data_IF_187330699599
#
_entry.id   IF_187330699599
#
_cell.length_a   1.000
_cell.length_b   1.000
_cell.length_c   1.000
_cell.angle_alpha   90.00
_cell.angle_beta   90.00
_cell.angle_gamma   90.00
#
_symmetry.space_group_name_H-M   'P 1'
#
loop_
_entity.id
_entity.type
_entity.pdbx_description
1 polymer ?
#
# COMPACT_ATOMS: atom_id res chain seq x y z
N UNK A 1 73.42 13.45 -2.03
CA UNK A 1 74.23 12.11 -1.90
C UNK A 1 73.02 11.07 -1.86
N UNK A 2 72.89 10.51 -3.06
CA UNK A 2 72.93 9.20 -3.82
C UNK A 2 72.55 7.92 -2.89
N UNK A 3 71.69 7.24 -3.99
CA UNK A 3 71.20 6.07 -4.16
C UNK A 3 69.66 5.81 -3.41
N UNK A 4 68.64 5.50 -4.11
CA UNK A 4 68.25 3.98 -4.88
C UNK A 4 68.24 3.20 -3.97
N UNK A 5 67.03 2.25 -4.52
CA UNK A 5 66.37 0.78 -4.83
C UNK A 5 66.26 0.01 -3.23
N UNK A 6 64.74 -0.75 -3.42
CA UNK A 6 64.49 -1.75 -4.08
C UNK A 6 63.68 -2.97 -3.43
N UNK A 7 62.75 -2.99 -3.36
CA UNK A 7 61.70 -4.56 -3.85
C UNK A 7 62.14 -5.92 -2.80
N UNK A 8 61.51 -6.40 -1.93
CA UNK A 8 61.24 -7.68 -1.69
C UNK A 8 60.03 -7.97 -1.19
N UNK A 9 59.01 -8.12 -1.68
CA UNK A 9 58.56 -9.53 -1.73
C UNK A 9 57.85 -10.16 -0.55
N UNK A 10 56.62 -10.07 -0.02
CA UNK A 10 56.02 -10.85 1.27
C UNK A 10 55.12 -11.70 0.49
N UNK A 11 55.07 -12.91 0.77
CA UNK A 11 54.67 -14.13 0.63
C UNK A 11 53.05 -14.53 0.58
N UNK A 12 52.28 -14.47 -0.15
CA UNK A 12 50.88 -15.19 -0.58
C UNK A 12 51.16 -16.59 0.11
N UNK A 13 50.39 -17.06 1.51
CA UNK A 13 50.84 -18.22 1.85
C UNK A 13 48.88 -18.72 1.44
N UNK A 14 48.53 -19.42 0.58
CA UNK A 14 47.50 -19.67 0.47
C UNK A 14 47.05 -21.01 1.53
N UNK A 15 46.10 -21.05 2.54
CA UNK A 15 45.66 -22.65 3.22
C UNK A 15 44.07 -22.60 2.57
N UNK A 16 44.37 -23.74 1.50
CA UNK A 16 43.01 -24.15 1.32
C UNK A 16 42.72 -25.05 1.96
N UNK A 17 41.33 -25.01 2.95
CA UNK A 17 40.59 -26.35 3.04
C UNK A 17 39.05 -26.29 2.43
N UNK A 18 39.20 -27.23 2.13
CA UNK A 18 37.99 -28.13 0.69
C UNK A 18 37.19 -28.30 1.44
N UNK A 19 35.97 -28.60 0.66
CA UNK A 19 34.41 -29.87 1.16
C UNK A 19 33.28 -28.71 2.24
N UNK A 20 32.80 -28.40 1.87
CA UNK A 20 31.09 -29.03 2.14
C UNK A 20 30.87 -28.32 0.67
N UNK A 21 30.05 -29.46 0.00
CA UNK A 21 29.78 -29.10 -1.31
C UNK A 21 28.52 -28.38 -1.42
N UNK A 22 28.21 -27.62 -2.79
CA UNK A 22 27.09 -27.04 -3.21
C UNK A 22 26.07 -26.65 -2.49
N UNK A 23 25.93 -25.47 -2.24
CA UNK A 23 25.26 -24.59 -2.67
C UNK A 23 24.98 -23.53 -3.36
N UNK A 24 25.12 -23.80 -4.96
CA UNK A 24 25.18 -22.80 -5.87
C UNK A 24 24.21 -21.37 -5.04
N UNK A 25 24.96 -20.32 -4.67
CA UNK A 25 24.30 -19.01 -4.32
C UNK A 25 24.03 -18.33 -5.63
N UNK A 26 22.50 -18.77 -6.38
CA UNK A 26 21.99 -18.62 -7.36
C UNK A 26 22.02 -16.71 -7.31
N UNK A 27 22.92 -16.28 -7.97
CA UNK A 27 22.67 -14.75 -7.72
C UNK A 27 21.50 -14.09 -8.11
N UNK A 28 20.63 -13.17 -8.07
CA UNK A 28 19.43 -12.70 -8.41
C UNK A 28 19.96 -12.03 -10.50
N UNK A 29 19.03 -12.23 -10.68
CA UNK A 29 18.86 -11.99 -12.11
C UNK A 29 19.49 -10.48 -12.21
N UNK A 30 20.78 -10.41 -13.35
CA UNK A 30 20.76 -8.59 -13.82
C UNK A 30 19.90 -8.35 -14.72
N UNK A 31 18.81 -8.93 -15.23
CA UNK A 31 17.86 -8.20 -15.82
C UNK A 31 16.91 -8.80 -15.48
N UNK A 32 16.00 -7.51 -14.50
CA UNK A 32 15.21 -7.67 -13.64
C UNK A 32 13.42 -7.51 -14.72
N UNK A 33 13.56 -7.13 -15.85
CA UNK A 33 11.99 -7.32 -16.24
C UNK A 33 12.35 -7.64 -17.87
N UNK A 34 12.95 -8.94 -17.78
CA UNK A 34 13.67 -9.16 -19.24
C UNK A 34 12.27 -9.42 -20.41
N UNK A 35 10.91 -8.96 -19.96
CA UNK A 35 10.00 -9.02 -20.63
C UNK A 35 9.65 -7.14 -21.13
N UNK A 36 9.81 -6.66 -20.74
CA UNK A 36 10.11 -4.86 -20.86
C UNK A 36 8.09 -4.57 -20.29
N UNK A 37 7.79 -5.15 -19.02
CA UNK A 37 6.97 -4.64 -18.66
C UNK A 37 6.47 -3.20 -17.95
N UNK A 38 8.03 -3.08 -17.53
CA UNK A 38 7.96 -1.73 -16.92
C UNK A 38 8.31 -0.32 -18.06
N UNK A 39 8.72 -1.02 -19.15
CA UNK A 39 8.96 0.02 -20.53
C UNK A 39 7.76 0.65 -21.46
N UNK A 40 6.17 -0.32 -20.55
CA UNK A 40 5.06 0.04 -21.02
C UNK A 40 4.58 1.38 -20.33
N UNK A 41 5.51 1.57 -19.10
CA UNK A 41 4.97 2.54 -18.42
C UNK A 41 5.35 3.64 -18.79
N UNK A 42 6.48 3.90 -19.89
CA UNK A 42 7.03 5.35 -20.38
C UNK A 42 5.80 5.55 -21.55
N UNK A 43 5.11 4.71 -21.96
CA UNK A 43 4.04 5.08 -23.22
C UNK A 43 3.28 5.92 -23.03
N UNK A 44 3.11 7.23 -24.08
CA UNK A 44 1.92 7.84 -23.84
C UNK A 44 0.76 7.78 -23.75
N UNK A 45 -0.44 7.72 -22.99
CA UNK A 45 -1.23 7.66 -23.50
C UNK A 45 -2.57 8.13 -24.20
N UNK A 46 -3.32 7.45 -25.55
CA UNK A 46 -4.04 8.62 -25.45
C UNK A 46 -5.33 9.20 -24.50
N UNK A 47 -5.10 10.61 -24.08
CA UNK A 47 -6.06 11.16 -23.29
C UNK A 47 -7.64 11.03 -23.75
N UNK A 48 -8.06 11.10 -24.90
CA UNK A 48 -9.26 10.92 -25.29
C UNK A 48 -9.69 9.47 -24.71
N UNK A 49 -9.25 8.42 -25.43
CA UNK A 49 -9.32 7.17 -24.50
C UNK A 49 -9.16 7.10 -23.74
N UNK A 50 -8.19 7.45 -22.74
CA UNK A 50 -8.39 7.50 -21.13
C UNK A 50 -8.95 8.04 -20.26
N UNK A 51 -9.60 9.49 -20.91
CA UNK A 51 -10.53 9.97 -20.22
C UNK A 51 -11.80 9.32 -20.34
N UNK A 52 -12.23 8.67 -21.43
CA UNK A 52 -13.61 7.68 -21.29
C UNK A 52 -13.52 6.35 -20.61
N UNK A 53 -11.84 5.85 -19.83
CA UNK A 53 -11.75 4.77 -19.28
C UNK A 53 -11.78 5.01 -18.14
N UNK A 54 -11.57 6.54 -17.49
CA UNK A 54 -11.63 7.08 -15.93
C UNK A 54 -13.71 6.99 -15.10
N UNK A 55 -13.68 6.80 -14.04
CA UNK A 55 -14.75 7.12 -13.68
C UNK A 55 -14.96 7.35 -11.95
N UNK A 56 -15.24 8.38 -11.81
CA UNK A 56 -15.32 9.27 -10.63
C UNK A 56 -17.07 9.04 -10.03
N UNK A 57 -17.30 8.49 -8.87
CA UNK A 57 -18.83 8.05 -8.37
C UNK A 57 -19.29 9.52 -8.51
N UNK A 58 -20.56 9.72 -8.68
CA UNK A 58 -21.20 10.63 -8.46
C UNK A 58 -21.09 12.23 -9.73
N UNK A 59 -19.91 11.97 -10.36
CA UNK A 59 -19.17 12.77 -11.23
C UNK A 59 -19.78 12.26 -12.91
N UNK A 60 -19.77 13.56 -13.36
CA UNK A 60 -20.28 14.00 -15.06
C UNK A 60 -19.02 13.84 -16.01
N UNK A 61 -19.00 13.36 -17.05
CA UNK A 61 -18.23 14.02 -18.30
C UNK A 61 -19.04 15.02 -19.62
N UNK A 62 -18.12 16.05 -19.65
CA UNK A 62 -18.72 16.81 -20.29
C UNK A 62 -17.69 17.51 -21.58
N UNK A 63 -18.60 17.51 -22.34
CA UNK A 63 -17.41 18.54 -23.82
C UNK A 63 -17.25 19.28 -23.60
N UNK A 64 -15.39 19.56 -24.00
CA UNK A 64 -15.57 20.88 -24.06
C UNK A 64 -14.10 21.05 -23.54
N UNK A 65 -13.58 22.24 -22.81
CA UNK A 65 -12.74 22.69 -21.82
C UNK A 65 -13.06 24.13 -20.39
N UNK A 66 -12.79 23.69 -19.45
CA UNK A 66 -12.95 24.56 -18.52
C UNK A 66 -12.02 26.20 -18.80
N UNK A 67 -12.68 27.18 -18.46
CA UNK A 67 -12.40 28.47 -18.75
C UNK A 67 -12.01 28.74 -17.32
N UNK A 68 -10.73 29.17 -16.56
CA UNK A 68 -10.32 29.33 -15.39
C UNK A 68 -10.92 31.22 -15.58
N UNK A 69 -11.05 31.76 -14.07
CA UNK A 69 -11.51 32.87 -13.61
C UNK A 69 -9.86 33.34 -13.01
N UNK A 70 -9.67 32.26 -12.26
CA UNK A 70 -8.20 32.82 -11.37
C UNK A 70 -8.68 33.52 -9.80
N UNK A 71 -10.03 33.04 -9.70
CA UNK A 71 -10.76 33.84 -8.29
C UNK A 71 -10.46 32.89 -6.98
N UNK A 72 -9.78 32.12 -7.31
CA UNK A 72 -9.71 30.67 -5.67
C UNK A 72 -8.17 30.50 -5.97
N UNK A 73 -7.77 30.60 -5.00
CA UNK A 73 -6.25 30.21 -4.53
C UNK A 73 -5.97 28.53 -4.62
N UNK A 74 -5.55 27.73 -5.24
CA UNK A 74 -5.72 26.18 -5.26
C UNK A 74 -4.29 25.99 -5.54
N UNK A 75 -3.89 24.69 -4.81
CA UNK A 75 -2.44 23.90 -5.20
C UNK A 75 -2.45 22.56 -4.57
N UNK A 76 -1.85 21.97 -5.35
CA UNK A 76 -0.87 20.06 -4.80
C UNK A 76 0.33 20.49 -4.29
N UNK A 77 0.71 19.37 -3.27
CA UNK A 77 1.92 19.67 -2.89
C UNK A 77 2.75 18.47 -3.93
N UNK A 78 2.01 18.12 -4.60
CA UNK A 78 2.79 16.83 -5.59
C UNK A 78 2.20 17.45 -7.31
N UNK A 79 3.38 17.01 -7.93
CA UNK A 79 3.31 16.88 -9.52
C UNK A 79 3.67 15.83 -10.35
N UNK A 80 3.38 14.69 -9.64
CA UNK A 80 3.62 13.36 -10.24
C UNK A 80 2.43 12.09 -9.26
N UNK A 81 2.40 11.41 -10.08
CA UNK A 81 1.80 10.36 -9.19
C UNK A 81 1.39 9.27 -9.68
N UNK A 82 1.29 7.96 -9.31
CA UNK A 82 1.51 6.76 -9.13
C UNK A 82 -0.11 6.24 -9.41
N UNK A 83 -0.33 5.31 -10.10
CA UNK A 83 -2.20 4.91 -10.75
C UNK A 83 -1.77 3.39 -10.96
N UNK A 84 -2.83 2.73 -11.03
CA UNK A 84 -2.64 1.01 -11.01
C UNK A 84 -3.97 0.84 -12.39
N UNK A 85 -3.77 0.01 -12.96
CA UNK A 85 -4.84 -0.96 -13.61
C UNK A 85 -5.78 -1.25 -12.85
N UNK A 86 -7.45 -1.28 -13.38
CA UNK A 86 -8.65 -1.47 -12.97
C UNK A 86 -8.90 -0.86 -11.67
N UNK A 87 -7.37 -0.26 -11.02
CA UNK A 87 -7.68 0.12 -9.37
C UNK A 87 -7.92 2.06 -9.50
N UNK A 88 -7.37 2.48 -10.44
CA UNK A 88 -6.47 3.81 -10.73
C UNK A 88 -6.19 4.12 -9.16
N UNK A 89 -6.60 5.68 -8.99
CA UNK A 89 -5.48 6.63 -8.08
C UNK A 89 -6.50 7.74 -7.37
N UNK A 90 -5.80 8.45 -6.08
CA UNK A 90 -6.54 8.91 -5.71
C UNK A 90 -6.13 10.53 -5.74
N UNK A 91 -7.01 11.92 -5.55
CA UNK A 91 -6.31 13.40 -5.69
C UNK A 91 -6.82 13.94 -4.08
N UNK A 92 -5.69 13.75 -3.58
CA UNK A 92 -5.88 14.09 -2.17
C UNK A 92 -5.51 15.68 -1.96
N UNK A 93 -5.92 16.78 -1.58
CA UNK A 93 -5.87 18.29 -1.40
C UNK A 93 -7.02 18.93 -0.40
N UNK A 94 -5.86 19.82 0.08
CA UNK A 94 -7.05 20.95 1.10
C UNK A 94 -7.92 21.86 0.44
N UNK A 95 -9.04 21.23 0.67
CA UNK A 95 -10.35 22.03 -0.25
C UNK A 95 -10.57 23.98 0.60
N UNK A 96 -10.57 24.86 -0.34
CA UNK A 96 -10.47 25.78 0.25
C UNK A 96 -12.76 26.07 0.78
N UNK A 97 -12.76 27.12 1.49
CA UNK A 97 -13.64 26.74 2.02
C UNK A 97 -14.81 26.82 1.36
N UNK A 98 -15.11 27.20 0.52
CA UNK A 98 -16.16 27.58 -0.54
C UNK A 98 -16.26 26.73 -1.34
N UNK A 99 -15.60 25.21 -1.27
CA UNK A 99 -15.09 24.18 -2.35
C UNK A 99 -16.88 24.29 -2.64
N UNK A 100 -17.31 23.95 -4.22
CA UNK A 100 -18.55 23.46 -4.61
C UNK A 100 -17.81 21.78 -5.56
N UNK A 101 -17.01 21.90 -5.93
CA UNK A 101 -16.01 20.94 -6.92
C UNK A 101 -14.99 20.81 -7.51
N UNK A 102 -14.60 19.89 -8.14
CA UNK A 102 -13.02 20.12 -9.21
C UNK A 102 -13.71 19.96 -10.79
N UNK A 103 -12.73 20.45 -11.79
CA UNK A 103 -12.65 20.17 -12.92
C UNK A 103 -11.53 19.80 -12.78
N UNK A 104 -11.51 17.96 -14.03
CA UNK A 104 -10.37 17.50 -14.09
C UNK A 104 -10.44 17.36 -15.79
N UNK A 105 -9.24 17.77 -16.29
CA UNK A 105 -8.84 17.25 -18.02
C UNK A 105 -7.76 16.41 -18.01
N UNK A 106 -8.01 15.67 -18.72
CA UNK A 106 -6.45 15.54 -19.34
C UNK A 106 -5.94 15.73 -20.43
N UNK A 107 -4.42 15.88 -20.28
CA UNK A 107 -4.06 16.56 -21.62
C UNK A 107 -2.46 15.67 -21.76
N UNK A 108 -1.75 15.68 -22.94
CA UNK A 108 -0.94 15.00 -23.09
C UNK A 108 0.34 16.00 -24.20
N UNK A 109 1.38 16.27 -24.74
CA UNK A 109 1.96 17.32 -25.46
C UNK A 109 1.60 17.62 -26.67
N UNK A 110 0.45 16.61 -27.04
CA UNK A 110 -0.35 16.51 -28.37
C UNK A 110 -1.80 17.81 -28.41
N UNK A 111 -2.18 17.93 -26.95
CA UNK A 111 -3.26 18.93 -26.37
C UNK A 111 -4.22 18.03 -25.47
N UNK A 112 -5.43 18.99 -25.06
CA UNK A 112 -5.89 18.57 -24.03
C UNK A 112 -7.31 17.51 -24.57
N UNK A 113 -7.64 16.72 -23.68
CA UNK A 113 -8.88 16.09 -24.02
C UNK A 113 -9.79 17.00 -24.40
N UNK A 114 -10.82 16.22 -25.32
CA UNK A 114 -12.48 16.49 -25.90
C UNK A 114 -13.05 16.86 -24.38
N UNK A 115 -12.79 16.29 -23.67
CA UNK A 115 -13.99 16.25 -22.52
C UNK A 115 -13.15 16.96 -21.62
N UNK A 116 -13.64 17.03 -20.17
CA UNK A 116 -13.56 17.18 -18.87
C UNK A 116 -14.05 16.43 -18.09
N UNK A 117 -13.97 16.18 -16.69
CA UNK A 117 -14.91 15.06 -15.25
C UNK A 117 -15.17 16.50 -14.61
N UNK A 118 -16.21 16.84 -14.53
CA UNK A 118 -17.01 17.44 -13.45
C UNK A 118 -17.33 16.82 -12.13
N UNK A 119 -16.40 17.14 -11.06
CA UNK A 119 -16.76 16.31 -9.71
C UNK A 119 -17.29 17.10 -8.66
N UNK A 120 -18.53 17.54 -8.69
CA UNK A 120 -19.14 17.84 -7.83
C UNK A 120 -19.03 17.84 -6.23
N UNK A 121 -18.73 18.60 -5.25
CA UNK A 121 -18.33 17.67 -3.56
C UNK A 121 -19.08 17.10 -2.90
N UNK A 122 -20.46 16.81 -3.43
CA UNK A 122 -20.69 15.30 -2.81
C UNK A 122 -20.57 14.35 -3.90
N UNK A 123 -19.40 14.19 -4.36
CA UNK A 123 -18.91 13.26 -5.11
C UNK A 123 -17.49 13.16 -4.45
N UNK A 124 -17.19 13.95 -3.64
CA UNK A 124 -15.37 13.83 -3.36
C UNK A 124 -15.68 13.21 -1.57
N UNK A 125 -15.11 12.79 -1.15
CA UNK A 125 -14.97 12.21 0.27
C UNK A 125 -14.21 13.18 1.46
N UNK A 126 -14.29 13.03 2.57
CA UNK A 126 -13.50 13.71 3.58
C UNK A 126 -12.77 12.45 3.89
N UNK A 127 -11.42 11.98 4.05
CA UNK A 127 -10.10 11.52 4.60
C UNK A 127 -10.60 10.01 5.17
N UNK A 128 -11.80 10.24 5.63
CA UNK A 128 -11.99 8.62 7.07
C UNK A 128 -12.41 7.67 5.85
N UNK A 129 -12.37 7.99 4.15
CA UNK A 129 -13.74 7.35 2.89
C UNK A 129 -13.02 6.87 1.78
N UNK A 130 -11.67 7.01 1.09
CA UNK A 130 -10.82 6.98 0.16
C UNK A 130 -10.03 5.54 0.37
N UNK A 131 -10.81 4.97 -1.33
CA UNK A 131 -9.51 3.50 -1.42
C UNK A 131 -8.64 2.98 -0.98
N UNK A 132 -7.78 4.27 -0.84
CA UNK A 132 -6.25 3.59 -0.41
C UNK A 132 -5.95 3.90 1.49
N UNK A 133 -7.46 3.83 2.20
CA UNK A 133 -7.37 3.65 3.55
C UNK A 133 -8.72 3.56 4.35
N UNK A 134 -10.43 3.34 3.29
CA UNK A 134 -11.16 3.54 4.13
C UNK A 134 -12.38 2.12 3.89
N UNK A 135 -11.92 0.97 4.11
CA UNK A 135 -11.92 -0.31 4.47
C UNK A 135 -11.50 -0.82 5.79
N UNK A 136 -12.06 -0.63 7.02
CA UNK A 136 -12.32 -1.18 8.24
C UNK A 136 -12.22 -3.16 8.16
N UNK A 137 -10.86 -2.96 7.01
CA UNK A 137 -10.33 -4.48 7.09
C UNK A 137 -9.11 -4.88 7.66
N UNK A 138 -9.12 -6.14 8.45
CA UNK A 138 -8.33 -6.36 9.03
C UNK A 138 -7.20 -6.27 8.32
N UNK A 139 -6.25 -5.47 8.81
CA UNK A 139 -4.80 -5.10 7.39
C UNK A 139 -3.75 -6.29 7.87
N UNK A 140 -3.33 -6.90 7.09
CA UNK A 140 -2.48 -8.28 6.80
C UNK A 140 -0.57 -7.56 7.49
N UNK A 141 -0.72 -6.11 6.67
CA UNK A 141 0.76 -5.33 6.87
C UNK A 141 -0.28 -4.40 7.59
N UNK A 142 0.34 -4.22 9.46
CA UNK A 142 0.01 -3.58 10.14
C UNK A 142 -1.51 -3.24 10.47
N UNK A 143 -1.30 -2.62 11.57
CA UNK A 143 -2.42 -2.12 12.15
C UNK A 143 -2.72 -0.50 11.75
N UNK A 144 -3.24 0.22 10.49
CA UNK A 144 -3.22 1.23 9.86
C UNK A 144 -3.78 1.91 10.83
N UNK A 145 -3.27 2.97 11.54
CA UNK A 145 -3.71 4.15 12.20
C UNK A 145 -3.36 5.46 10.99
N UNK A 146 -4.78 5.92 10.22
CA UNK A 146 -4.21 7.04 9.80
C UNK A 146 -3.32 7.69 8.97
N UNK A 147 -2.74 7.39 8.13
CA UNK A 147 -1.19 8.45 7.44
C UNK A 147 -1.74 10.15 7.84
N UNK A 148 -0.15 10.31 7.59
CA UNK A 148 0.55 11.79 7.87
C UNK A 148 -0.76 13.30 7.34
N UNK A 149 -1.82 12.68 6.62
CA UNK A 149 -2.57 14.25 6.34
C UNK A 149 -3.89 14.65 6.88
N UNK A 150 -4.15 15.83 6.95
CA UNK A 150 -4.84 16.49 7.62
C UNK A 150 -6.22 16.01 7.83
N UNK A 151 -7.03 15.65 8.98
CA UNK A 151 -8.25 15.52 8.81
C UNK A 151 -9.48 16.41 8.30
N UNK A 152 -9.13 17.62 7.21
CA UNK A 152 -9.73 18.28 6.12
C UNK A 152 -9.31 18.27 4.91
N UNK A 153 -8.67 17.01 4.70
CA UNK A 153 -8.11 16.95 3.16
C UNK A 153 -9.53 16.32 2.74
N UNK A 154 -9.87 16.87 1.20
CA UNK A 154 -10.47 16.18 0.31
C UNK A 154 -9.47 15.36 -0.43
N UNK A 155 -10.71 13.70 -0.38
CA UNK A 155 -10.33 13.13 -1.61
C UNK A 155 -11.15 13.02 -2.79
N UNK A 156 -10.67 12.73 -4.00
CA UNK A 156 -11.22 12.58 -5.35
C UNK A 156 -10.60 11.07 -5.54
N UNK A 157 -11.79 9.88 -5.83
CA UNK A 157 -11.30 8.47 -5.70
C UNK A 157 -11.62 8.34 -7.26
N UNK A 158 -10.59 8.19 -7.91
CA UNK A 158 -10.10 7.76 -9.71
C UNK A 158 -10.25 6.82 -10.31
N UNK A 159 -11.07 6.13 -10.65
CA UNK A 159 -11.06 4.92 -11.32
C UNK A 159 -10.55 4.35 -12.45
N UNK A 160 -10.52 3.29 -12.75
CA UNK A 160 -9.72 3.04 -13.91
C UNK A 160 -11.26 1.97 -14.55
N UNK A 161 -11.34 2.02 -15.76
CA UNK A 161 -11.77 0.41 -16.62
C UNK A 161 -10.72 -0.44 -16.54
N UNK A 162 -10.84 -1.31 -16.99
CA UNK A 162 -10.28 -2.69 -17.51
C UNK A 162 -9.77 -1.68 -18.92
N UNK A 163 -9.92 -0.76 -19.78
CA UNK A 163 -9.66 -0.28 -20.96
C UNK A 163 -8.30 1.12 -20.70
N UNK A 164 -8.00 1.10 -19.56
CA UNK A 164 -6.93 2.04 -19.35
C UNK A 164 -5.48 1.18 -19.16
N UNK A 165 -4.57 1.02 -19.94
CA UNK A 165 -3.51 0.25 -20.15
C UNK A 165 -2.35 1.22 -19.24
N UNK A 166 -1.27 0.58 -18.70
CA UNK A 166 -0.30 1.19 -18.27
C UNK A 166 0.18 2.03 -19.42
N UNK A 167 1.18 3.06 -18.54
CA UNK A 167 1.39 4.10 -19.62
C UNK A 167 1.68 5.89 -18.78
N UNK A 168 1.98 6.94 -19.50
CA UNK A 168 1.88 7.61 -18.50
C UNK A 168 0.76 8.86 -19.24
N UNK A 169 0.00 9.69 -18.48
CA UNK A 169 -1.00 10.84 -19.12
C UNK A 169 -0.65 12.18 -18.10
N UNK A 170 -1.32 13.24 -17.96
CA UNK A 170 -1.54 14.40 -17.00
C UNK A 170 -2.61 14.65 -17.11
N UNK A 171 -2.97 15.31 -15.95
CA UNK A 171 -4.20 15.63 -15.58
C UNK A 171 -4.25 17.19 -15.77
N UNK A 172 -5.27 18.15 -15.51
CA UNK A 172 -5.09 19.45 -15.14
C UNK A 172 -6.19 19.78 -14.41
N UNK A 173 -6.22 20.02 -12.82
CA UNK A 173 -7.23 19.91 -12.11
C UNK A 173 -7.42 21.35 -11.71
N UNK A 174 -8.95 21.98 -11.54
CA UNK A 174 -8.97 23.57 -11.28
C UNK A 174 -10.39 23.22 -10.18
N UNK A 175 -10.35 23.74 -8.92
CA UNK A 175 -11.64 23.83 -7.89
C UNK A 175 -12.77 25.30 -8.28
N UNK A 176 -13.54 24.82 -7.85
CA UNK A 176 -14.54 26.09 -8.60
C UNK A 176 -15.69 25.90 -7.08
N UNK A 177 -16.21 27.31 -7.07
CA UNK A 177 -17.21 27.78 -5.72
C UNK A 177 -18.54 27.58 -6.36
N UNK A 178 -19.06 27.75 -5.65
CA UNK A 178 -21.10 28.30 -5.60
C UNK A 178 -21.12 29.28 -6.09
N UNK A 179 -19.96 30.48 -6.34
CA UNK A 179 -20.48 31.47 -6.96
C UNK A 179 -19.87 31.67 -8.78
N UNK A 180 -19.38 30.52 -9.13
CA UNK A 180 -18.54 30.02 -10.58
C UNK A 180 -16.97 30.78 -10.48
N UNK A 181 -16.47 30.89 -9.61
CA UNK A 181 -15.33 31.56 -9.65
C UNK A 181 -14.15 29.89 -9.76
N UNK A 182 -13.48 30.03 -10.52
CA UNK A 182 -12.32 28.66 -10.49
C UNK A 182 -11.07 29.23 -10.69
N UNK A 183 -10.51 28.16 -9.67
CA UNK A 183 -9.32 28.11 -10.04
C UNK A 183 -8.25 28.45 -11.00
N UNK A 184 -6.79 28.68 -10.93
CA UNK A 184 -6.02 28.56 -12.15
C UNK A 184 -5.61 26.81 -12.05
N UNK A 185 -5.23 26.24 -13.07
CA UNK A 185 -5.46 24.83 -13.32
C UNK A 185 -3.40 24.38 -12.46
N UNK A 186 -4.11 23.37 -11.90
CA UNK A 186 -2.74 22.65 -11.50
C UNK A 186 -2.61 20.98 -12.08
N UNK A 187 -1.33 21.31 -12.75
CA UNK A 187 -1.02 20.17 -13.36
C UNK A 187 -0.21 19.12 -12.52
N UNK A 188 -0.60 17.87 -13.09
CA UNK A 188 -0.32 16.41 -12.32
C UNK A 188 0.26 15.05 -13.77
N UNK A 189 1.45 14.65 -13.20
CA UNK A 189 1.48 13.95 -14.00
C UNK A 189 1.21 12.38 -13.71
N UNK A 190 0.74 11.11 -14.25
CA UNK A 190 0.20 10.19 -13.71
C UNK A 190 0.79 8.96 -14.64
N UNK A 191 2.03 7.94 -13.70
CA UNK A 191 2.10 6.44 -14.32
C UNK A 191 0.97 5.75 -14.18
N UNK A 192 0.62 4.96 -14.93
CA UNK A 192 -0.44 4.03 -14.38
C UNK A 192 1.02 2.46 -14.75
N UNK A 193 1.23 2.19 -13.79
CA UNK A 193 1.95 0.87 -13.04
C UNK A 193 1.74 -0.32 -14.16
N UNK A 194 2.16 -1.55 -14.64
CA UNK A 194 2.33 -2.35 -15.18
C UNK A 194 2.21 -3.28 -14.16
N UNK A 195 1.22 -4.26 -14.33
CA UNK A 195 1.30 -5.55 -13.41
C UNK A 195 2.47 -6.47 -13.67
N UNK A 196 3.52 -6.99 -12.64
CA UNK A 196 4.74 -7.10 -12.47
C UNK A 196 5.69 -6.52 -12.21
N UNK A 197 7.00 -6.86 -13.14
CA UNK A 197 7.68 -5.83 -13.14
C UNK A 197 9.07 -6.13 -12.90
N UNK A 198 9.31 -7.18 -11.67
CA UNK A 198 10.79 -7.65 -11.20
C UNK A 198 10.52 -9.57 -10.92
N UNK A 199 11.46 -9.76 -12.07
CA UNK A 199 11.54 -11.58 -12.31
C UNK A 199 12.21 -11.88 -11.14
N UNK A 200 12.94 -10.95 -10.32
CA UNK A 200 13.38 -11.94 -9.00
C UNK A 200 12.41 -12.25 -7.81
N UNK A 201 11.04 -11.33 -7.82
CA UNK A 201 9.83 -11.95 -7.19
C UNK A 201 9.19 -13.04 -7.18
N UNK A 202 9.70 -13.13 -8.43
CA UNK A 202 8.52 -15.14 -8.60
C UNK A 202 8.46 -15.97 -8.02
N UNK A 203 7.55 -16.21 -7.25
CA UNK A 203 7.60 -17.77 -6.56
C UNK A 203 6.65 -17.44 -5.31
N UNK A 204 7.29 -18.62 -4.25
CA UNK A 204 6.65 -18.19 -2.94
C UNK A 204 7.73 -17.52 -2.19
N UNK A 205 7.28 -16.94 -0.96
CA UNK A 205 7.98 -16.35 -0.05
C UNK A 205 7.08 -17.10 1.05
N UNK A 206 7.87 -17.38 1.93
CA UNK A 206 7.40 -17.95 3.46
C UNK A 206 7.76 -16.93 4.55
N UNK A 207 7.40 -16.15 5.15
CA UNK A 207 7.39 -15.11 6.26
C UNK A 207 8.62 -15.93 7.55
N UNK A 208 8.78 -14.98 7.79
CA UNK A 208 10.12 -15.08 9.17
C UNK A 208 9.83 -14.68 10.19
N UNK A 209 9.70 -13.19 10.15
CA UNK A 209 9.69 -12.50 11.30
C UNK A 209 9.06 -11.07 10.67
N UNK A 210 9.10 -10.38 11.67
CA UNK A 210 8.59 -8.35 11.25
C UNK A 210 9.51 -7.80 13.30
N UNK A 211 9.93 -6.73 11.68
CA UNK A 211 9.85 -5.68 13.36
C UNK A 211 9.39 -4.59 12.90
N UNK A 212 9.13 -4.51 14.57
CA UNK A 212 8.02 -3.41 14.75
C UNK A 212 8.51 -2.69 15.69
N UNK A 213 9.05 -0.92 14.83
CA UNK A 213 9.55 -0.21 16.13
C UNK A 213 11.10 -0.31 16.79
N UNK A 214 11.63 -1.38 16.14
CA UNK A 214 12.92 -2.17 16.61
C UNK A 214 13.08 -3.32 17.06
N UNK A 215 11.43 -3.94 17.64
CA UNK A 215 11.30 -4.93 18.21
C UNK A 215 10.90 -6.44 17.36
N UNK A 216 11.79 -6.98 17.84
CA UNK A 216 11.31 -8.42 16.63
C UNK A 216 10.49 -9.01 17.18
N UNK A 217 9.54 -9.85 16.55
CA UNK A 217 8.52 -10.33 16.74
C UNK A 217 8.79 -11.83 15.79
N UNK A 218 9.08 -13.02 16.19
CA UNK A 218 9.19 -14.30 14.87
C UNK A 218 7.96 -14.87 15.03
N UNK A 219 8.29 -15.25 13.78
CA UNK A 219 6.71 -16.00 13.15
C UNK A 219 6.66 -17.18 14.06
N UNK A 220 4.87 -17.46 15.01
CA UNK A 220 4.49 -18.12 15.60
C UNK A 220 5.15 -17.94 17.22
N UNK A 221 5.65 -16.61 17.45
CA UNK A 221 5.83 -15.74 18.67
C UNK A 221 4.84 -14.71 19.03
N UNK A 222 4.05 -14.99 20.36
CA UNK A 222 3.04 -14.62 20.88
C UNK A 222 3.48 -12.98 21.40
N UNK A 223 2.76 -11.52 20.70
CA UNK A 223 3.09 -10.18 20.79
C UNK A 223 1.91 -9.64 21.33
N UNK A 224 2.39 -9.42 22.75
CA UNK A 224 1.55 -8.86 23.86
C UNK A 224 1.63 -6.78 23.56
N UNK A 225 0.02 -6.32 23.80
CA UNK A 225 0.19 -4.88 24.33
C UNK A 225 -1.05 -4.84 25.37
N UNK A 226 -0.11 -4.43 26.45
CA UNK A 226 -0.91 -4.33 27.61
C UNK A 226 -1.26 -2.85 28.29
N UNK A 227 -2.63 -2.60 28.50
CA UNK A 227 -3.05 -1.36 28.93
C UNK A 227 -3.82 -1.44 30.27
N UNK A 228 -4.07 -0.65 30.87
CA UNK A 228 -4.78 -0.36 32.16
C UNK A 228 -6.13 0.33 31.83
N UNK A 229 -7.09 -0.52 31.96
CA UNK A 229 -8.68 -0.43 32.47
C UNK A 229 -9.20 -0.96 33.78
N UNK A 230 -10.64 -0.82 33.73
CA UNK A 230 -11.52 -0.59 34.87
C UNK A 230 -12.20 -2.13 34.76
N UNK A 231 -12.36 -3.41 35.19
CA UNK A 231 -13.57 -4.46 34.92
C UNK A 231 -14.54 -4.01 36.02
N UNK A 232 -15.74 -3.92 35.42
CA UNK A 232 -17.00 -3.92 36.16
C UNK A 232 -17.07 -5.38 36.77
N UNK A 233 -17.72 -5.45 37.76
CA UNK A 233 -18.44 -6.83 38.42
C UNK A 233 -19.61 -6.85 38.53
N UNK A 234 -19.86 -8.19 38.43
CA UNK A 234 -21.26 -8.74 38.64
C UNK A 234 -22.05 -8.60 40.08
N UNK A 235 -21.78 -7.74 40.79
CA UNK A 235 -21.26 -7.53 42.58
C UNK A 235 -21.50 -6.31 42.66
N UNK A 236 -21.16 -5.60 41.59
CA UNK A 236 -21.00 -3.99 41.60
C UNK A 236 -20.01 -3.53 41.97
N UNK A 237 -18.92 -4.10 42.27
CA UNK A 237 -17.23 -3.70 42.24
C UNK A 237 -16.96 -3.00 41.27
N UNK A 238 -15.97 -2.32 41.19
CA UNK A 238 -15.17 -1.97 39.99
C UNK A 238 -13.73 -2.18 40.63
N UNK A 239 -12.75 -3.00 39.92
CA UNK A 239 -11.48 -3.47 40.07
C UNK A 239 -10.65 -2.90 39.15
N UNK A 240 -9.77 -2.06 39.15
CA UNK A 240 -8.39 -1.73 38.14
C UNK A 240 -7.63 -2.65 38.07
N UNK A 241 -7.97 -3.20 36.52
CA UNK A 241 -6.50 -4.43 36.19
C UNK A 241 -5.62 -3.63 34.73
N UNK A 242 -4.98 -4.67 34.71
CA UNK A 242 -3.86 -3.96 33.35
C UNK A 242 -4.26 -5.61 32.31
N UNK A 243 -4.92 -5.35 31.26
CA UNK A 243 -4.92 -6.34 30.11
C UNK A 243 -4.88 -6.47 28.82
N UNK A 244 -4.01 -7.45 28.49
CA UNK A 244 -3.12 -8.11 27.80
C UNK A 244 -4.48 -8.22 26.31
N UNK A 245 -3.65 -7.33 24.97
CA UNK A 245 -4.39 -8.25 23.38
C UNK A 245 -2.74 -8.54 23.12
N UNK A 246 -3.38 -10.23 22.99
CA UNK A 246 -1.86 -10.58 22.33
C UNK A 246 -2.28 -10.84 20.74
N UNK A 247 -1.29 -11.07 20.36
CA UNK A 247 -1.27 -11.71 18.53
C UNK A 247 -0.22 -12.09 18.44
N UNK A 248 -0.70 -14.00 17.97
CA UNK A 248 0.37 -14.61 17.09
C UNK A 248 0.48 -15.09 15.57
N UNK A 249 1.13 -14.89 14.88
CA UNK A 249 0.87 -14.72 13.23
C UNK A 249 1.70 -16.21 13.29
N UNK A 250 1.05 -17.11 13.08
CA UNK A 250 1.40 -19.03 12.96
C UNK A 250 1.95 -18.83 11.29
N UNK A 251 1.04 -18.37 10.29
CA UNK A 251 1.73 -18.57 9.01
C UNK A 251 1.40 -17.90 7.96
N UNK A 252 2.59 -17.20 7.42
CA UNK A 252 2.37 -16.38 6.17
C UNK A 252 2.94 -16.75 4.87
N UNK A 253 2.31 -16.73 3.64
CA UNK A 253 2.67 -17.03 2.88
C UNK A 253 2.06 -15.98 1.37
N UNK A 254 3.27 -15.68 0.38
CA UNK A 254 2.64 -14.59 -0.59
C UNK A 254 3.20 -15.07 -1.66
N UNK A 255 2.60 -15.58 -2.96
CA UNK A 255 3.12 -15.85 -4.18
C UNK A 255 2.95 -15.20 -4.98
N UNK A 256 3.93 -14.69 -5.83
CA UNK A 256 4.00 -13.47 -7.08
C UNK A 256 3.93 -14.56 -8.48
N UNK A 257 3.14 -14.40 -9.31
CA UNK A 257 3.03 -14.76 -10.48
C UNK A 257 3.59 -14.24 -11.86
N UNK A 258 3.87 -14.45 -12.84
CA UNK A 258 4.78 -14.15 -13.91
C UNK A 258 3.37 -13.45 -14.92
N UNK A 259 2.27 -13.50 -14.38
CA UNK A 259 1.53 -12.59 -15.20
C UNK A 259 0.87 -11.29 -14.20
N UNK A 260 1.72 -10.81 -13.43
CA UNK A 260 1.63 -9.84 -12.30
C UNK A 260 -0.01 -10.14 -11.44
N UNK A 261 -0.08 -11.39 -10.86
CA UNK A 261 -1.21 -11.69 -10.21
C UNK A 261 -0.32 -12.22 -8.61
N UNK A 262 -1.06 -12.14 -7.49
CA UNK A 262 -0.48 -12.80 -6.48
C UNK A 262 -1.42 -13.26 -6.47
N UNK A 263 -0.68 -14.46 -5.11
CA UNK A 263 -2.04 -14.76 -4.07
C UNK A 263 -1.07 -14.76 -2.36
N UNK A 264 -2.17 -14.42 -1.40
CA UNK A 264 -1.42 -14.03 -0.17
C UNK A 264 -2.39 -15.38 0.75
N UNK A 265 -1.73 -16.14 1.44
CA UNK A 265 -2.46 -16.68 2.88
C UNK A 265 -1.86 -16.21 4.27
N UNK A 266 -2.44 -16.39 5.19
CA UNK A 266 -2.26 -15.86 6.75
C UNK A 266 -2.93 -16.53 7.77
N UNK A 267 -2.52 -17.41 8.49
CA UNK A 267 -3.06 -17.75 9.69
C UNK A 267 -2.66 -17.37 10.91
N UNK A 268 -3.43 -16.96 11.66
CA UNK A 268 -3.20 -16.22 12.98
C UNK A 268 -3.96 -16.16 14.20
N UNK A 269 -3.87 -16.32 15.65
CA UNK A 269 -4.24 -16.50 16.77
C UNK A 269 -4.22 -15.23 17.79
N UNK A 270 -5.61 -15.00 18.25
CA UNK A 270 -5.71 -13.58 19.18
C UNK A 270 -5.68 -14.31 20.61
N UNK A 271 -5.52 -13.22 21.79
CA UNK A 271 -5.98 -13.34 22.83
C UNK A 271 -6.64 -12.59 23.16
N UNK A 272 -7.64 -12.49 24.20
CA UNK A 272 -8.77 -11.06 23.99
C UNK A 272 -9.94 -11.81 25.27
N UNK A 273 -9.77 -10.52 25.93
CA UNK A 273 -10.52 -10.32 27.49
C UNK A 273 -11.83 -11.20 26.98
N UNK A 274 -12.36 -12.31 27.74
CA UNK A 274 -13.45 -12.52 28.03
C UNK A 274 -14.42 -12.26 28.89
N UNK A 275 -15.10 -10.86 27.89
CA UNK A 275 -15.10 -10.22 29.62
C UNK A 275 -16.43 -11.00 30.07
N UNK A 276 -17.49 -11.49 29.69
CA UNK A 276 -18.51 -12.14 30.33
C UNK A 276 -17.78 -12.84 31.59
N UNK A 277 -16.87 -14.33 31.36
CA UNK A 277 -16.37 -14.92 32.51
C UNK A 277 -15.50 -14.06 33.52
N UNK A 278 -14.91 -12.50 32.80
CA UNK A 278 -14.05 -11.86 33.85
C UNK A 278 -15.01 -10.97 35.08
N UNK A 279 -16.07 -10.82 34.33
CA UNK A 279 -16.93 -9.74 34.93
C UNK A 279 -17.46 -10.74 35.88
N UNK A 280 -18.07 -11.79 35.66
CA UNK A 280 -18.99 -12.80 36.69
C UNK A 280 -17.56 -13.35 37.33
N UNK A 281 -15.91 -13.73 37.51
CA UNK A 281 -15.22 -13.87 38.01
C UNK A 281 -14.89 -12.74 39.30
N UNK A 282 -14.67 -11.54 38.62
CA UNK A 282 -14.29 -10.57 38.98
C UNK A 282 -12.35 -10.56 38.84
N UNK A 283 -12.29 -10.86 38.16
CA UNK A 283 -10.78 -11.46 37.83
C UNK A 283 -10.53 -10.99 36.81
N UNK A 284 -9.77 -11.13 36.00
CA UNK A 284 -9.26 -11.08 34.40
C UNK A 284 -9.17 -12.63 33.69
N UNK A 285 -10.11 -12.73 32.83
CA UNK A 285 -10.04 -14.20 32.65
C UNK A 285 -10.23 -13.97 30.75
N UNK A 286 -9.02 -14.35 29.95
CA UNK A 286 -8.82 -14.31 28.98
C UNK A 286 -9.67 -15.79 28.19
N UNK A 287 -10.25 -15.32 26.83
CA UNK A 287 -10.66 -16.44 26.07
C UNK A 287 -9.50 -16.74 24.83
N UNK A 288 -9.11 -17.70 25.04
CA UNK A 288 -8.61 -18.81 24.11
C UNK A 288 -9.27 -18.68 22.41
N UNK A 289 -9.23 -17.78 22.39
CA UNK A 289 -10.33 -17.59 21.31
C UNK A 289 -9.41 -17.93 19.84
N UNK A 290 -10.06 -18.08 18.48
CA UNK A 290 -10.75 -17.85 17.12
C UNK A 290 -8.76 -18.00 16.26
N UNK A 291 -8.51 -18.84 15.74
CA UNK A 291 -7.72 -19.21 14.74
C UNK A 291 -8.60 -18.22 13.48
N UNK A 292 -7.86 -17.42 13.23
CA UNK A 292 -8.00 -16.88 11.99
C UNK A 292 -7.76 -17.62 10.96
N UNK A 293 -7.96 -17.04 10.00
CA UNK A 293 -7.58 -17.45 8.73
C UNK A 293 -7.86 -16.71 7.43
N UNK A 294 -7.05 -15.98 6.62
CA UNK A 294 -7.14 -14.68 5.26
C UNK A 294 -6.32 -15.26 4.73
N UNK A 295 -7.09 -15.06 3.00
CA UNK A 295 -6.47 -15.44 1.76
C UNK A 295 -6.91 -14.04 1.47
N UNK A 296 -5.94 -13.63 0.67
CA UNK A 296 -5.87 -12.62 -0.82
C UNK A 296 -5.31 -12.76 -1.84
N UNK A 297 -6.32 -12.23 -3.23
CA UNK A 297 -5.74 -12.45 -4.53
C UNK A 297 -6.05 -11.04 -5.17
N UNK A 298 -4.66 -11.07 -5.90
CA UNK A 298 -4.87 -9.27 -6.93
C UNK A 298 -4.13 -9.45 -7.70
N UNK A 299 -3.41 -8.41 -7.79
CA UNK A 299 -2.27 -8.08 -8.49
C UNK A 299 -1.07 -7.46 -7.79
N UNK A 300 0.03 -7.59 -8.11
CA UNK A 300 1.15 -6.67 -8.18
C UNK A 300 2.38 -5.88 -8.85
N UNK A 301 2.13 -4.98 -8.92
CA UNK A 301 3.62 -3.93 -9.70
C UNK A 301 4.79 -3.61 -8.66
N UNK A 302 6.17 -3.82 -9.25
CA UNK A 302 7.38 -3.66 -8.90
C UNK A 302 7.69 -2.10 -9.66
N UNK A 303 7.97 -1.02 -8.81
CA UNK A 303 8.30 0.47 -8.98
C UNK A 303 9.73 0.65 -9.19
N UNK A 304 10.59 0.08 -10.33
CA UNK A 304 11.92 -0.05 -10.25
C UNK A 304 12.80 1.00 -9.98
N UNK A 305 12.18 2.44 -9.99
CA UNK A 305 12.96 3.90 -9.69
C UNK A 305 12.60 4.11 -8.26
N UNK A 306 11.42 3.50 -7.37
CA UNK A 306 11.35 3.88 -6.13
C UNK A 306 11.72 2.48 -5.28
N UNK A 307 12.13 1.64 -5.85
CA UNK A 307 11.86 0.38 -5.51
C UNK A 307 10.67 -0.22 -4.37
N UNK A 308 8.84 0.58 -4.67
CA UNK A 308 8.25 -0.07 -3.79
C UNK A 308 7.20 -1.14 -4.80
N UNK A 309 7.15 -2.36 -4.11
CA UNK A 309 6.24 -2.93 -4.31
C UNK A 309 4.89 -3.01 -3.85
N UNK A 310 4.05 -2.92 -4.93
CA UNK A 310 2.67 -2.23 -4.89
C UNK A 310 1.43 -3.73 -4.60
N UNK A 311 0.57 -4.49 -3.53
CA UNK A 311 -0.37 -5.20 -4.05
C UNK A 311 -1.82 -4.81 -3.96
N UNK A 312 -2.51 -4.72 -5.08
CA UNK A 312 -4.05 -4.51 -5.23
C UNK A 312 -4.87 -6.04 -4.95
N UNK A 313 -5.52 -5.81 -3.89
CA UNK A 313 -6.24 -6.77 -3.59
C UNK A 313 -7.61 -6.79 -4.49
N UNK A 314 -8.19 -7.67 -5.03
CA UNK A 314 -9.16 -7.83 -5.99
C UNK A 314 -10.52 -8.87 -5.51
N UNK A 315 -10.07 -9.80 -4.39
CA UNK A 315 -10.71 -10.86 -3.71
C UNK A 315 -10.09 -11.46 -2.45
N UNK A 316 -11.01 -11.70 -1.61
CA UNK A 316 -10.15 -12.22 -0.23
C UNK A 316 -11.39 -12.93 0.15
N UNK A 317 -11.07 -13.87 1.09
CA UNK A 317 -11.46 -15.00 1.96
C UNK A 317 -11.15 -14.73 3.96
N UNK A 318 -12.08 -14.38 4.27
CA UNK A 318 -11.59 -14.55 6.17
C UNK A 318 -12.38 -15.83 6.65
N UNK A 319 -11.77 -16.17 7.43
CA UNK A 319 -12.55 -17.69 8.39
C UNK A 319 -11.98 -17.05 9.84
N UNK A 320 -13.33 -16.63 10.67
CA UNK A 320 -13.11 -16.16 11.95
C UNK A 320 -14.27 -17.50 12.57
N UNK A 321 -13.89 -17.98 13.82
CA UNK A 321 -14.53 -18.79 14.96
C UNK A 321 -15.58 -19.82 14.13
N UNK A 322 -14.44 -20.25 12.91
CA UNK A 322 -15.43 -21.33 11.88
C UNK A 322 -16.67 -20.53 10.55
N UNK A 323 -16.88 -19.49 11.33
CA UNK A 323 -17.55 -18.84 9.96
C UNK A 323 -16.56 -18.53 9.13
N UNK A 324 -17.18 -18.48 7.80
CA UNK A 324 -16.17 -17.82 6.52
C UNK A 324 -17.13 -17.08 5.79
N UNK A 325 -16.33 -16.03 5.37
CA UNK A 325 -16.89 -14.73 4.62
C UNK A 325 -15.93 -14.79 3.11
N UNK A 326 -16.18 -14.71 2.06
CA UNK A 326 -15.79 -14.63 0.78
C UNK A 326 -16.44 -13.01 -0.28
N UNK A 327 -15.45 -11.92 -0.38
CA UNK A 327 -16.09 -11.07 -1.30
C UNK A 327 -14.84 -10.41 -2.62
N UNK A 328 -15.31 -9.40 -2.61
CA UNK A 328 -15.16 -9.30 -4.68
C UNK A 328 -14.99 -7.66 -4.09
N UNK A 329 -13.79 -6.79 -4.61
CA UNK A 329 -13.55 -5.59 -4.34
C UNK A 329 -13.21 -5.15 -5.38
N UNK A 330 -14.18 -4.72 -6.79
CA UNK A 330 -14.42 -5.11 -8.35
C UNK A 330 -13.50 -3.53 -8.56
N UNK A 331 -13.24 -2.82 -7.17
CA UNK A 331 -12.83 -1.38 -7.88
C UNK A 331 -10.63 -1.72 -7.22
N UNK A 332 -10.43 -3.09 -6.63
CA UNK A 332 -9.81 -3.24 -5.67
C UNK A 332 -9.42 -2.30 -4.36
N UNK A 333 -8.37 -3.04 -3.75
CA UNK A 333 -8.09 -2.35 -2.18
C UNK A 333 -6.37 -2.38 -2.53
N UNK A 334 -5.89 -1.25 -2.26
CA UNK A 334 -4.62 -1.21 -1.75
C UNK A 334 -3.91 -1.93 -0.46
N UNK A 335 -3.89 -3.15 -0.41
CA UNK A 335 -3.29 -3.88 0.56
C UNK A 335 -2.00 -3.74 0.88
N UNK A 336 -0.79 -3.19 -0.10
CA UNK A 336 0.63 -3.33 1.14
C UNK A 336 0.81 -2.16 -0.80
N UNK A 337 1.84 -1.31 -0.48
CA UNK A 337 2.69 -0.13 -0.80
C UNK A 337 4.05 -0.12 -0.09
N UNK A 338 4.97 -0.68 0.07
CA UNK A 338 5.57 -0.57 0.71
C UNK A 338 7.41 -0.61 0.04
N UNK A 339 8.42 0.15 0.24
CA UNK A 339 9.77 -0.25 -0.21
C UNK A 339 10.20 -1.85 -0.05
N UNK A 340 10.83 -2.06 -0.85
CA UNK A 340 11.29 -3.31 -0.81
C UNK A 340 13.30 -3.51 -0.76
N UNK A 341 13.65 -4.42 -0.25
CA UNK A 341 14.88 -4.83 -0.28
C UNK A 341 14.83 -6.83 -0.59
N UNK A 342 15.85 -6.96 -2.11
CA UNK A 342 15.73 -8.15 -2.12
C UNK A 342 16.74 -8.59 -2.22
N UNK A 343 17.15 -9.89 -1.86
CA UNK A 343 18.09 -10.79 -1.89
C UNK A 343 17.72 -12.51 -2.42
N UNK A 344 18.59 -13.23 -3.32
CA UNK A 344 18.13 -14.60 -3.81
C UNK A 344 17.26 -15.65 -2.74
N UNK A 345 17.15 -15.19 -1.22
CA UNK A 345 16.59 -16.14 -1.01
C UNK A 345 15.75 -15.21 0.22
N UNK A 346 15.75 -13.61 0.34
CA UNK A 346 15.16 -13.18 1.28
C UNK A 346 14.59 -11.92 0.25
N UNK A 347 13.43 -11.82 0.70
CA UNK A 347 12.28 -9.92 0.13
C UNK A 347 12.38 -9.76 1.55
N UNK A 348 12.39 -8.20 1.87
CA UNK A 348 12.42 -7.10 3.47
C UNK A 348 11.35 -6.17 2.49
N UNK A 349 10.44 -6.35 3.08
CA UNK A 349 9.08 -5.05 3.22
C UNK A 349 9.11 -4.19 3.99
N UNK A 350 9.38 -3.27 3.48
CA UNK A 350 9.51 -1.91 4.88
C UNK A 350 8.03 -0.95 4.69
N UNK A 351 7.48 -0.78 5.36
CA UNK A 351 6.48 0.57 5.56
C UNK A 351 6.80 1.82 7.30
N UNK A 352 5.99 2.44 6.42
CA UNK A 352 6.21 3.60 7.57
C UNK A 352 4.46 4.13 7.79
N UNK A 353 4.20 4.23 9.13
CA UNK A 353 3.19 4.79 9.28
C UNK A 353 3.40 6.03 9.96
N UNK A 354 2.78 7.24 10.09
CA UNK A 354 2.83 8.48 10.62
C UNK A 354 1.45 8.84 11.33
N UNK A 355 1.10 8.79 12.68
CA UNK A 355 0.11 8.76 12.92
C UNK A 355 0.55 10.29 13.97
N UNK A 356 -0.53 11.61 13.95
CA UNK A 356 -0.63 12.52 14.74
C UNK A 356 1.06 12.92 14.96
N UNK A 357 1.98 12.68 14.12
CA UNK A 357 3.72 13.35 13.62
C UNK A 357 4.47 12.43 13.98
N UNK A 358 4.16 11.11 15.00
CA UNK A 358 4.65 9.64 15.66
C UNK A 358 4.67 8.88 14.29
N UNK A 359 5.87 8.70 13.68
CA UNK A 359 6.20 7.58 12.88
C UNK A 359 6.49 6.16 13.17
N UNK A 360 5.94 5.10 12.44
CA UNK A 360 6.12 3.62 13.39
C UNK A 360 6.52 3.47 11.99
N UNK A 361 7.74 2.68 12.16
CA UNK A 361 8.41 1.61 10.78
C UNK A 361 8.28 0.12 11.39
N UNK A 362 7.38 -0.14 10.10
CA UNK A 362 7.61 -1.76 10.10
C UNK A 362 8.54 -2.57 9.05
N UNK A 363 9.37 -3.87 9.17
CA UNK A 363 9.81 -4.54 8.59
C UNK A 363 9.14 -6.00 8.75
N UNK A 364 8.98 -6.85 7.36
CA UNK A 364 7.81 -8.08 6.95
C UNK A 364 9.53 -8.63 6.40
N UNK A 365 9.58 -9.64 7.13
CA UNK A 365 10.86 -10.53 6.44
C UNK A 365 10.25 -11.75 5.71
N UNK A 366 10.65 -11.82 4.66
CA UNK A 366 10.31 -13.67 4.09
C UNK A 366 11.45 -14.32 3.31
N UNK A 367 11.52 -15.27 3.14
CA UNK A 367 12.26 -17.04 2.88
C UNK A 367 11.53 -17.23 1.93
N UNK A 368 12.56 -16.93 0.49
CA UNK A 368 12.14 -18.00 -0.47
C UNK A 368 12.09 -19.43 -0.91
N UNK A 369 11.22 -19.83 -1.27
CA UNK A 369 10.44 -21.12 -1.01
C UNK A 369 11.53 -22.41 -2.04
#
# INVERSE_FOLDING_TARGET
MKKTNLFILFFLSIIIFSCSSDDANESLSDDIDPDGVNIVEEELLNVNATSAGIAIDGATLNDGGVTPTGGIDFSLDYTKQTAFQDYGFEIIFDAPTDFAGAYIQLFDENGMADSYIDVPSSATDNYYGGKFLSKERKDVFTKKGASTQKDEDTVIDVNFSNTVPAGTFCYAICVYDSQGNISQPVEVCVTVESWGGNVNLLGDWDFTKQIDNGELIEVGEESCESYDSTLYCDNGNQVDVELDECYTLNDLVITFNENGTYFFSQESEYKSLDYSASNAACDVIYEEDGGEAYTSSGNWAFNEEENILTLVEFEYTETSDGETYTDVEPDGYLLLDGEISLSNNELIISESDTFNGETELYEYFFSKK
#
